data_IF_672937989865
#
_entry.id   IF_672937989865
#
_cell.length_a   1.000
_cell.length_b   1.000
_cell.length_c   1.000
_cell.angle_alpha   90.00
_cell.angle_beta   90.00
_cell.angle_gamma   90.00
#
_symmetry.space_group_name_H-M   'P 1'
#
loop_
_entity.id
_entity.type
_entity.pdbx_description
1 polymer ?
#
# COMPACT_ATOMS: atom_id res chain seq x y z
N UNK A 1 -31.85 15.34 5.88
CA UNK A 1 -33.00 16.25 7.00
C UNK A 1 -32.22 16.15 8.19
N UNK A 2 -32.89 15.21 9.14
CA UNK A 2 -32.67 15.39 10.44
C UNK A 2 -31.42 14.55 11.08
N UNK A 3 -30.83 13.73 10.13
CA UNK A 3 -29.29 13.66 10.00
C UNK A 3 -28.17 14.68 9.99
N UNK A 4 -28.70 14.96 8.66
CA UNK A 4 -27.75 16.15 8.56
C UNK A 4 -27.99 17.04 9.48
N UNK A 5 -28.49 17.31 10.34
CA UNK A 5 -28.49 18.45 11.34
C UNK A 5 -27.99 17.70 12.30
N UNK A 6 -27.59 16.69 12.72
CA UNK A 6 -27.28 15.95 13.87
C UNK A 6 -25.81 15.73 13.32
N UNK A 7 -25.57 15.59 12.33
CA UNK A 7 -24.11 15.71 11.82
C UNK A 7 -23.47 16.63 11.77
N UNK A 8 -23.75 17.85 12.00
CA UNK A 8 -23.71 19.14 11.74
C UNK A 8 -23.31 19.66 13.36
N UNK A 9 -24.27 18.84 14.11
CA UNK A 9 -24.45 19.28 15.41
C UNK A 9 -23.29 18.63 16.09
N UNK A 10 -22.95 17.25 15.90
CA UNK A 10 -21.70 16.21 16.35
C UNK A 10 -20.27 17.05 15.94
N UNK A 11 -20.57 17.56 14.76
CA UNK A 11 -19.00 17.94 14.49
C UNK A 11 -19.00 19.68 15.26
N UNK A 12 -19.85 20.14 15.93
CA UNK A 12 -19.40 21.56 16.38
C UNK A 12 -19.11 21.01 18.22
N UNK A 13 -19.91 19.55 18.44
CA UNK A 13 -20.34 19.21 20.07
C UNK A 13 -18.27 18.71 20.58
N UNK A 14 -18.46 19.24 21.82
CA UNK A 14 -17.53 18.53 22.58
C UNK A 14 -17.93 17.06 22.88
N UNK A 15 -16.54 16.50 23.69
CA UNK A 15 -16.70 15.24 23.36
C UNK A 15 -17.86 14.78 24.29
N UNK A 16 -18.06 15.16 25.59
CA UNK A 16 -19.42 14.66 26.17
C UNK A 16 -20.44 14.37 25.32
N UNK A 17 -21.10 15.29 24.66
CA UNK A 17 -22.26 15.53 23.84
C UNK A 17 -22.39 14.58 22.79
N UNK A 18 -21.00 14.31 22.25
CA UNK A 18 -21.08 13.74 20.83
C UNK A 18 -21.44 12.13 20.90
N UNK A 19 -21.25 11.87 22.54
CA UNK A 19 -21.66 10.14 22.41
C UNK A 19 -23.27 10.19 22.24
N UNK A 20 -23.90 11.19 22.85
CA UNK A 20 -25.46 11.83 22.67
C UNK A 20 -25.86 11.55 21.34
N UNK A 21 -25.05 12.54 20.37
CA UNK A 21 -25.23 12.22 18.90
C UNK A 21 -25.51 11.19 18.50
N UNK A 22 -24.39 10.14 18.53
CA UNK A 22 -24.34 9.00 17.82
C UNK A 22 -25.64 8.26 18.34
N UNK A 23 -25.89 8.40 19.83
CA UNK A 23 -27.37 7.35 19.64
C UNK A 23 -28.42 7.82 18.68
N UNK A 24 -28.39 9.08 18.32
CA UNK A 24 -29.62 10.12 17.95
C UNK A 24 -29.43 9.86 16.50
N UNK A 25 -28.15 9.66 15.64
CA UNK A 25 -27.56 9.18 14.18
C UNK A 25 -27.83 7.66 14.18
N UNK A 26 -27.62 6.79 15.13
CA UNK A 26 -27.99 5.44 15.04
C UNK A 26 -29.37 5.42 15.09
N UNK A 27 -30.16 5.99 15.97
CA UNK A 27 -31.37 5.65 16.01
C UNK A 27 -32.27 6.09 14.86
N UNK A 28 -31.66 7.40 14.18
CA UNK A 28 -32.71 8.13 12.83
C UNK A 28 -32.14 7.03 11.52
N UNK A 29 -31.44 6.41 11.81
CA UNK A 29 -30.67 5.06 10.51
C UNK A 29 -31.31 4.15 10.98
N UNK A 30 -31.94 3.42 11.91
CA UNK A 30 -32.72 2.39 12.01
C UNK A 30 -34.43 2.47 11.79
N UNK A 31 -34.43 4.03 12.37
CA UNK A 31 -35.55 4.51 11.50
C UNK A 31 -35.76 4.50 10.31
N UNK A 32 -35.15 5.08 9.37
CA UNK A 32 -35.20 5.14 7.95
C UNK A 32 -34.81 3.85 7.82
N UNK A 33 -34.13 2.65 7.78
CA UNK A 33 -34.55 1.59 7.61
C UNK A 33 -35.48 0.88 7.71
N UNK A 34 -36.39 1.36 8.42
CA UNK A 34 -37.73 0.84 8.44
C UNK A 34 -38.87 1.03 7.27
N UNK A 35 -38.42 2.29 7.63
CA UNK A 35 -39.00 3.46 6.60
C UNK A 35 -38.76 2.95 5.00
N UNK A 36 -37.95 2.88 4.45
CA UNK A 36 -37.33 2.49 3.27
C UNK A 36 -36.77 0.68 2.90
N UNK A 37 -38.04 -0.25 4.02
CA UNK A 37 -37.56 -1.08 4.10
C UNK A 37 -37.01 -2.05 3.81
N UNK A 38 -35.26 -1.43 4.49
CA UNK A 38 -33.84 -1.81 3.84
C UNK A 38 -33.40 -1.30 5.34
N UNK A 39 -32.33 -3.03 5.64
CA UNK A 39 -31.52 -2.97 6.97
C UNK A 39 -30.43 -2.18 6.38
N UNK A 40 -29.73 -1.41 7.28
CA UNK A 40 -28.62 -0.84 6.77
C UNK A 40 -27.49 -1.10 8.39
N UNK A 41 -27.02 -2.28 7.69
CA UNK A 41 -26.18 -3.23 8.79
C UNK A 41 -24.80 -1.95 8.67
N UNK A 42 -24.69 -1.88 9.91
CA UNK A 42 -23.38 -0.65 10.20
C UNK A 42 -22.64 -1.19 11.34
N UNK A 43 -20.89 -1.48 11.68
CA UNK A 43 -20.51 -1.54 12.62
C UNK A 43 -19.74 0.10 12.81
N UNK A 44 -19.56 1.00 11.83
CA UNK A 44 -18.68 2.05 11.61
C UNK A 44 -19.85 2.83 11.21
N UNK A 45 -20.58 3.21 12.12
CA UNK A 45 -21.74 4.78 12.33
C UNK A 45 -20.83 6.14 11.53
N UNK A 46 -19.71 6.67 11.91
CA UNK A 46 -19.50 8.23 11.41
C UNK A 46 -17.81 7.78 10.89
N UNK A 47 -17.34 8.18 10.29
CA UNK A 47 -16.21 8.58 10.37
C UNK A 47 -15.34 9.76 10.51
N UNK A 48 -14.58 10.70 10.86
CA UNK A 48 -13.86 12.31 11.14
C UNK A 48 -12.32 12.08 10.63
N UNK A 49 -12.10 13.18 9.58
CA UNK A 49 -10.91 13.58 9.53
C UNK A 49 -10.69 14.72 10.17
N UNK A 50 -9.80 14.58 11.32
CA UNK A 50 -9.44 15.75 12.08
C UNK A 50 -8.40 16.75 10.88
N UNK A 51 -8.01 17.83 11.12
CA UNK A 51 -7.37 18.83 10.67
C UNK A 51 -6.57 19.52 12.09
N UNK A 52 -5.31 19.21 11.26
CA UNK A 52 -4.62 20.53 12.54
C UNK A 52 -3.89 21.74 12.01
N UNK A 53 -4.65 22.99 11.21
CA UNK A 53 -4.08 23.91 11.04
C UNK A 53 -2.84 24.96 11.33
N UNK A 54 -2.64 24.64 12.44
CA UNK A 54 -1.05 24.93 12.99
C UNK A 54 -0.41 24.02 13.09
N UNK A 55 0.46 23.55 11.41
CA UNK A 55 1.67 22.44 11.99
C UNK A 55 2.63 22.91 12.42
N UNK A 56 3.04 21.57 13.55
CA UNK A 56 4.57 22.74 14.65
C UNK A 56 5.65 22.37 13.70
N UNK A 57 5.63 21.35 12.64
CA UNK A 57 6.65 20.33 12.38
C UNK A 57 6.61 20.41 10.92
N UNK A 58 7.02 21.65 10.25
CA UNK A 58 7.06 21.67 8.63
C UNK A 58 8.29 20.47 7.98
N UNK A 59 8.10 19.77 6.75
CA UNK A 59 9.47 18.97 6.52
C UNK A 59 10.03 19.89 5.07
N UNK A 60 11.17 20.07 5.15
CA UNK A 60 12.01 20.86 4.27
C UNK A 60 11.99 19.75 3.06
N UNK A 61 11.81 18.97 2.05
CA UNK A 61 12.10 18.37 1.03
C UNK A 61 13.61 18.62 0.00
N UNK A 62 14.76 18.11 -0.14
CA UNK A 62 16.07 18.70 -0.11
C UNK A 62 15.51 17.86 -2.40
N UNK A 63 16.13 18.37 -2.95
CA UNK A 63 16.49 17.74 -4.61
C UNK A 63 16.81 16.07 -4.20
N UNK A 64 18.16 16.16 -3.44
CA UNK A 64 18.61 14.59 -3.43
C UNK A 64 17.64 13.37 -2.81
N UNK A 65 16.70 13.89 -1.84
CA UNK A 65 15.44 13.24 -1.44
C UNK A 65 14.83 13.31 -2.63
N UNK A 66 14.03 13.70 -3.82
CA UNK A 66 13.28 13.69 -4.80
C UNK A 66 14.33 12.80 -5.81
N UNK A 67 15.39 12.87 -5.85
CA UNK A 67 16.20 11.93 -6.76
C UNK A 67 16.27 10.69 -6.41
N UNK A 68 16.80 10.25 -5.51
CA UNK A 68 16.57 8.83 -4.78
C UNK A 68 15.47 8.33 -4.77
N UNK A 69 14.17 8.86 -4.48
CA UNK A 69 12.85 8.79 -4.57
C UNK A 69 12.63 8.21 -6.44
N UNK A 70 12.86 8.78 -6.97
CA UNK A 70 13.25 8.99 -8.39
C UNK A 70 13.72 7.42 -8.92
N UNK A 71 14.98 7.03 -8.51
CA UNK A 71 15.37 5.83 -8.75
C UNK A 71 14.73 4.29 -8.06
N UNK A 72 14.53 5.18 -6.95
CA UNK A 72 13.64 4.07 -5.93
C UNK A 72 12.30 3.36 -6.29
N UNK A 73 11.65 4.69 -7.22
CA UNK A 73 10.02 3.93 -7.49
C UNK A 73 10.20 3.31 -8.83
N UNK A 74 11.42 3.45 -9.41
CA UNK A 74 11.52 2.45 -10.85
C UNK A 74 11.59 1.09 -10.52
N UNK A 75 12.86 0.81 -9.40
CA UNK A 75 12.99 -0.25 -8.85
C UNK A 75 12.13 -1.32 -7.85
N UNK A 76 11.46 -0.40 -7.50
CA UNK A 76 9.70 -0.95 -6.50
C UNK A 76 9.00 -1.33 -7.46
N UNK A 77 9.37 -1.00 -8.70
CA UNK A 77 8.10 -1.72 -9.28
C UNK A 77 8.24 -3.32 -10.04
N UNK A 78 9.32 -4.14 -9.56
CA UNK A 78 9.44 -5.19 -9.54
C UNK A 78 8.65 -5.75 -8.64
N UNK A 79 8.07 -5.19 -6.86
CA UNK A 79 7.47 -5.37 -5.81
C UNK A 79 6.18 -5.43 -5.96
N UNK A 80 5.74 -4.71 -6.94
CA UNK A 80 3.88 -4.44 -7.49
C UNK A 80 3.37 -6.34 -7.89
N UNK A 81 2.78 -6.78 -7.26
CA UNK A 81 2.15 -8.07 -7.40
C UNK A 81 1.17 -7.57 -8.52
N UNK A 82 0.83 -6.49 -8.99
CA UNK A 82 0.10 -6.92 -10.08
C UNK A 82 1.02 -6.82 -11.47
N UNK A 83 2.17 -6.71 -11.48
CA UNK A 83 2.63 -6.65 -12.78
C UNK A 83 2.86 -8.18 -13.19
N UNK A 84 3.64 -9.13 -12.33
CA UNK A 84 3.69 -10.31 -13.05
C UNK A 84 2.14 -10.83 -13.19
N UNK A 85 0.82 -10.59 -12.94
CA UNK A 85 -0.40 -10.41 -12.97
C UNK A 85 -0.70 -9.98 -14.40
N UNK A 86 -0.22 -9.46 -14.77
CA UNK A 86 -0.19 -8.57 -16.28
C UNK A 86 0.47 -8.77 -17.13
N UNK A 87 1.50 -9.85 -17.01
CA UNK A 87 2.20 -10.56 -17.85
C UNK A 87 1.73 -11.50 -18.36
N UNK A 88 1.21 -12.66 -17.14
CA UNK A 88 0.56 -13.33 -17.40
C UNK A 88 -0.51 -13.09 -18.16
N UNK A 89 -1.62 -12.69 -17.74
CA UNK A 89 -3.05 -11.94 -18.31
C UNK A 89 -2.91 -11.78 -19.69
N UNK A 90 -1.44 -10.90 -19.73
CA UNK A 90 -1.12 -10.48 -21.37
C UNK A 90 -0.84 -11.92 -22.85
N UNK A 91 -0.26 -12.76 -21.76
CA UNK A 91 0.23 -14.46 -22.67
C UNK A 91 -1.03 -14.79 -23.02
N UNK A 92 -2.05 -15.07 -21.61
CA UNK A 92 -2.90 -15.67 -22.16
C UNK A 92 -4.39 -14.89 -22.93
N UNK A 93 -4.44 -13.27 -23.00
CA UNK A 93 -5.42 -13.13 -23.76
C UNK A 93 -4.60 -13.22 -25.21
N UNK A 94 -3.37 -12.92 -25.99
CA UNK A 94 -2.68 -13.14 -26.95
C UNK A 94 -2.98 -14.26 -27.14
N UNK A 95 -3.13 -15.29 -26.62
CA UNK A 95 -3.10 -16.81 -27.01
C UNK A 95 -4.79 -17.08 -27.18
N UNK A 96 -5.28 -16.36 -26.70
CA UNK A 96 -7.02 -16.66 -26.82
C UNK A 96 -7.50 -15.97 -28.20
N UNK A 97 -7.13 -14.42 -28.10
CA UNK A 97 -7.28 -12.99 -29.03
C UNK A 97 -6.30 -13.05 -30.30
N UNK A 98 -4.54 -13.32 -29.92
CA UNK A 98 -4.38 -12.73 -30.94
C UNK A 98 -3.92 -11.19 -30.74
N UNK A 99 -3.62 -10.76 -31.78
CA UNK A 99 -3.56 -9.01 -31.97
C UNK A 99 -4.87 -8.70 -32.29
N UNK A 100 -5.62 -9.27 -32.14
CA UNK A 100 -7.43 -8.52 -32.40
C UNK A 100 -8.14 -7.61 -31.30
N UNK A 101 -8.64 -6.47 -31.50
CA UNK A 101 -9.11 -5.62 -30.96
C UNK A 101 -10.56 -6.29 -29.79
N UNK A 102 -10.33 -6.78 -28.58
CA UNK A 102 -11.78 -7.44 -28.32
C UNK A 102 -12.60 -6.11 -27.51
N UNK A 103 -13.82 -5.94 -27.82
CA UNK A 103 -14.75 -4.95 -27.27
C UNK A 103 -14.39 -5.07 -25.79
N UNK A 104 -14.54 -4.00 -24.56
CA UNK A 104 -14.20 -4.47 -23.31
C UNK A 104 -15.18 -4.63 -22.31
N UNK A 105 -16.42 -4.68 -22.87
CA UNK A 105 -17.74 -5.36 -22.65
C UNK A 105 -17.66 -6.71 -22.23
N UNK A 106 -16.70 -7.81 -23.18
CA UNK A 106 -16.47 -9.26 -23.50
C UNK A 106 -15.84 -9.39 -21.92
N UNK A 107 -17.24 -10.37 -21.21
CA UNK A 107 -16.74 -11.08 -20.38
C UNK A 107 -15.87 -11.94 -20.26
N UNK A 108 -15.21 -12.87 -21.45
CA UNK A 108 -14.08 -14.13 -21.56
C UNK A 108 -12.80 -12.93 -21.58
N UNK A 109 -12.33 -11.92 -21.45
CA UNK A 109 -11.23 -11.27 -21.31
C UNK A 109 -10.94 -11.26 -19.68
N UNK A 110 -12.49 -10.89 -18.80
CA UNK A 110 -12.15 -10.83 -17.40
C UNK A 110 -12.26 -12.62 -16.90
N UNK A 111 -12.39 -13.26 -17.21
CA UNK A 111 -12.51 -14.57 -17.33
C UNK A 111 -11.07 -15.08 -17.16
N UNK A 112 -10.51 -14.48 -18.42
CA UNK A 112 -8.76 -14.62 -19.03
C UNK A 112 -7.77 -13.80 -17.36
N UNK A 113 -8.33 -12.96 -17.10
CA UNK A 113 -7.90 -12.12 -15.77
C UNK A 113 -8.07 -12.96 -14.62
N UNK A 114 -9.26 -13.53 -14.34
CA UNK A 114 -9.43 -13.77 -12.71
C UNK A 114 -8.48 -15.42 -12.88
N UNK A 115 -8.27 -15.60 -14.27
CA UNK A 115 -7.79 -17.05 -14.47
C UNK A 115 -5.79 -16.62 -14.23
N UNK A 116 -5.45 -15.73 -14.82
CA UNK A 116 -4.36 -15.44 -14.34
C UNK A 116 -3.78 -14.70 -13.03
N UNK A 117 -4.86 -14.31 -12.32
CA UNK A 117 -4.55 -14.20 -11.06
C UNK A 117 -4.22 -15.13 -10.30
N UNK A 118 -5.65 -16.17 -10.53
CA UNK A 118 -5.58 -17.32 -9.50
C UNK A 118 -4.03 -18.29 -10.15
N UNK A 119 -3.65 -18.40 -11.20
CA UNK A 119 -2.25 -18.83 -11.43
C UNK A 119 -0.92 -18.77 -10.68
N UNK A 120 -1.54 -17.10 -10.19
CA UNK A 120 -0.38 -16.30 -9.39
C UNK A 120 -0.59 -15.45 -7.99
N UNK A 121 -1.47 -16.68 -7.17
CA UNK A 121 -1.72 -16.56 -6.00
C UNK A 121 -0.63 -16.32 -4.78
N UNK A 122 0.47 -16.83 -5.13
CA UNK A 122 1.58 -16.97 -4.17
C UNK A 122 2.44 -15.04 -4.29
N UNK A 123 1.79 -14.62 -5.37
CA UNK A 123 2.75 -13.70 -5.67
C UNK A 123 1.75 -12.20 -4.37
N UNK A 124 0.60 -12.80 -4.35
CA UNK A 124 0.17 -12.03 -3.27
C UNK A 124 0.58 -12.18 -1.69
N UNK A 125 0.96 -13.44 -1.83
CA UNK A 125 1.17 -13.60 -0.41
C UNK A 125 2.80 -13.25 0.13
N UNK A 126 3.87 -13.19 -0.92
CA UNK A 126 5.11 -12.90 -0.77
C UNK A 126 5.55 -12.17 -2.26
N UNK A 127 5.83 -10.74 -2.13
CA UNK A 127 6.17 -9.58 -2.92
C UNK A 127 7.78 -10.45 -3.54
N UNK A 128 8.74 -11.38 -2.72
CA UNK A 128 9.71 -11.72 -3.11
C UNK A 128 9.65 -13.26 -3.50
N UNK A 129 8.49 -13.55 -4.01
CA UNK A 129 8.53 -14.91 -4.40
C UNK A 129 9.38 -15.43 -5.65
N UNK A 130 9.87 -16.21 -5.70
CA UNK A 130 10.21 -16.83 -6.75
C UNK A 130 9.55 -17.65 -7.11
N UNK A 131 10.05 -17.32 -8.88
CA UNK A 131 9.24 -18.60 -9.59
C UNK A 131 10.31 -18.70 -10.86
N UNK A 132 10.53 -19.86 -11.44
CA UNK A 132 11.15 -19.93 -13.02
C UNK A 132 9.66 -19.84 -13.80
N UNK A 133 9.63 -18.90 -14.57
CA UNK A 133 9.21 -19.04 -15.84
C UNK A 133 10.20 -18.81 -16.88
N UNK A 134 9.54 -20.00 -18.06
CA UNK A 134 10.41 -20.23 -19.11
C UNK A 134 9.57 -19.85 -20.45
N UNK A 135 8.17 -19.28 -20.59
CA UNK A 135 7.29 -18.94 -21.53
C UNK A 135 7.41 -17.31 -21.68
N UNK A 136 7.87 -16.52 -21.04
CA UNK A 136 8.13 -15.05 -20.95
C UNK A 136 9.11 -14.58 -20.28
N UNK A 137 9.78 -13.83 -21.19
CA UNK A 137 11.22 -13.42 -20.98
C UNK A 137 11.31 -11.78 -19.97
N UNK A 138 10.48 -11.43 -19.76
CA UNK A 138 9.95 -9.82 -19.25
C UNK A 138 9.98 -10.65 -17.79
N UNK A 139 8.79 -11.42 -17.51
CA UNK A 139 8.58 -12.49 -16.28
C UNK A 139 9.70 -12.68 -15.63
N UNK A 140 10.38 -13.43 -16.02
CA UNK A 140 11.47 -14.10 -15.67
C UNK A 140 12.67 -13.23 -15.20
N UNK A 141 12.96 -11.95 -15.80
CA UNK A 141 13.58 -10.90 -15.60
C UNK A 141 13.47 -10.39 -14.23
N UNK A 142 11.98 -10.27 -14.11
CA UNK A 142 11.30 -9.85 -12.87
C UNK A 142 11.59 -10.60 -11.69
N UNK A 143 11.54 -12.15 -11.97
CA UNK A 143 11.86 -13.14 -10.62
C UNK A 143 13.46 -12.93 -10.51
N UNK A 144 14.02 -12.73 -11.61
CA UNK A 144 15.45 -12.70 -11.32
C UNK A 144 16.17 -11.77 -10.49
N UNK A 145 15.64 -10.07 -11.30
CA UNK A 145 15.61 -9.22 -9.71
C UNK A 145 15.36 -9.36 -8.45
N UNK A 146 14.04 -10.28 -8.20
CA UNK A 146 13.67 -10.26 -7.46
C UNK A 146 14.92 -11.32 -6.19
N UNK A 147 15.17 -12.30 -6.78
CA UNK A 147 15.90 -13.29 -6.39
C UNK A 147 17.55 -12.91 -5.84
N UNK A 148 17.85 -11.65 -6.55
CA UNK A 148 19.44 -10.57 -6.71
C UNK A 148 18.75 -10.29 -5.25
N UNK A 149 17.43 -9.28 -5.42
CA UNK A 149 17.84 -8.59 -4.29
C UNK A 149 17.50 -9.68 -3.02
N UNK A 150 16.58 -10.36 -2.67
CA UNK A 150 16.76 -11.48 -1.49
C UNK A 150 17.80 -12.03 -1.31
N UNK A 151 18.86 -12.13 -2.41
CA UNK A 151 20.48 -12.68 -2.31
C UNK A 151 21.02 -11.67 -1.37
N UNK A 152 21.10 -10.49 -1.67
CA UNK A 152 21.43 -8.94 -1.48
C UNK A 152 21.31 -9.42 0.52
N UNK A 153 19.90 -9.17 0.26
CA UNK A 153 19.28 -9.11 1.98
C UNK A 153 20.22 -10.14 2.73
N UNK A 154 19.93 -11.59 2.18
CA UNK A 154 20.88 -13.14 2.88
C UNK A 154 21.95 -12.24 2.90
N UNK A 155 23.00 -11.98 1.72
CA UNK A 155 24.33 -11.58 2.02
C UNK A 155 24.63 -10.85 3.31
N UNK A 156 23.53 -9.56 3.18
CA UNK A 156 24.04 -8.63 4.55
C UNK A 156 23.51 -8.94 5.73
N UNK A 157 22.97 -9.79 6.16
CA UNK A 157 22.41 -10.73 7.79
C UNK A 157 24.20 -11.06 8.19
N UNK A 158 23.73 -10.56 9.37
CA UNK A 158 24.93 -10.83 10.40
C UNK A 158 26.00 -9.28 10.45
N UNK A 159 25.57 -8.21 9.70
CA UNK A 159 26.60 -7.56 9.93
C UNK A 159 25.68 -6.50 11.20
N UNK A 160 26.67 -5.71 11.34
CA UNK A 160 26.18 -5.19 12.59
C UNK A 160 25.70 -3.65 12.61
N UNK A 161 26.01 -3.04 11.49
CA UNK A 161 26.17 -1.72 10.77
C UNK A 161 24.98 -1.56 9.81
N UNK A 162 24.18 -0.50 9.52
CA UNK A 162 23.88 -0.31 8.79
C UNK A 162 24.36 -1.03 7.14
N UNK A 163 23.50 -1.42 6.24
CA UNK A 163 24.13 -1.79 4.78
C UNK A 163 23.83 -1.27 3.97
N UNK A 164 24.56 -0.45 3.07
CA UNK A 164 24.32 0.72 1.54
C UNK A 164 23.55 -0.32 0.71
N UNK A 165 22.58 -0.23 -0.11
CA UNK A 165 21.63 -0.78 -1.13
C UNK A 165 21.91 -0.40 -2.59
N UNK A 166 22.43 1.09 -2.34
CA UNK A 166 22.73 2.16 -3.11
C UNK A 166 23.42 1.54 -5.01
N UNK A 167 24.17 1.04 -4.69
CA UNK A 167 25.05 0.31 -5.80
C UNK A 167 24.68 -0.19 -6.24
N UNK A 168 23.66 -1.38 -5.52
CA UNK A 168 22.50 -2.39 -6.18
C UNK A 168 21.64 -2.07 -7.11
N UNK A 169 20.70 -1.24 -6.48
CA UNK A 169 19.37 -0.97 -6.78
C UNK A 169 19.70 -0.12 -8.14
N UNK A 170 20.97 0.90 -8.25
CA UNK A 170 21.23 1.95 -9.34
C UNK A 170 21.88 0.79 -10.62
N UNK A 171 22.53 -0.28 -10.25
CA UNK A 171 22.74 -0.75 -11.17
C UNK A 171 21.94 -1.37 -11.83
N UNK A 172 20.68 -2.27 -10.86
CA UNK A 172 19.70 -3.10 -11.23
C UNK A 172 18.48 -2.38 -11.82
N UNK A 173 18.37 -0.62 -11.96
CA UNK A 173 17.76 -0.05 -12.97
C UNK A 173 18.35 0.20 -14.29
N UNK A 174 19.66 0.38 -14.03
CA UNK A 174 20.60 1.04 -15.02
C UNK A 174 20.69 -0.49 -15.82
N UNK A 175 21.11 -1.39 -16.03
CA UNK A 175 20.44 -2.75 -16.53
C UNK A 175 19.00 -3.26 -17.10
N UNK A 176 17.88 -2.82 -16.40
CA UNK A 176 16.39 -3.23 -16.64
C UNK A 176 15.41 -1.49 -17.26
N UNK A 177 15.84 -0.69 -17.83
CA UNK A 177 15.15 0.67 -17.46
C UNK A 177 14.17 0.40 -18.63
N UNK A 178 14.65 -0.48 -19.55
CA UNK A 178 13.50 -1.17 -19.93
C UNK A 178 12.24 -1.86 -19.62
N UNK A 179 12.36 -2.98 -18.68
CA UNK A 179 11.47 -3.59 -17.98
C UNK A 179 10.57 -2.45 -16.82
N UNK A 180 11.21 -1.48 -16.27
CA UNK A 180 10.76 -1.28 -14.92
C UNK A 180 10.77 0.34 -15.32
N UNK A 181 10.86 0.93 -16.02
CA UNK A 181 10.82 2.61 -15.84
C UNK A 181 9.56 2.85 -16.61
N UNK A 182 8.53 3.23 -16.80
CA UNK A 182 7.49 3.98 -17.75
C UNK A 182 7.92 5.21 -17.71
N UNK A 183 7.10 6.25 -18.83
CA UNK A 183 7.48 7.47 -18.76
C UNK A 183 6.04 8.51 -17.64
N UNK A 184 5.27 7.78 -17.40
CA UNK A 184 4.42 7.89 -16.11
C UNK A 184 4.00 7.59 -14.56
N UNK A 185 5.71 7.01 -14.69
CA UNK A 185 5.84 6.55 -12.91
C UNK A 185 5.60 7.73 -12.11
N UNK A 186 4.78 7.79 -11.18
CA UNK A 186 4.33 8.64 -10.44
C UNK A 186 4.05 7.42 -8.70
N UNK A 187 4.87 8.12 -7.83
CA UNK A 187 4.13 6.94 -5.76
C UNK A 187 4.15 8.15 -5.18
N UNK A 188 3.32 7.62 -4.17
CA UNK A 188 3.44 8.53 -2.97
C UNK A 188 4.47 7.58 -2.16
N UNK A 189 5.38 8.86 -1.33
CA UNK A 189 5.86 7.99 0.13
C UNK A 189 5.54 8.02 1.06
N UNK A 190 5.66 7.30 1.79
CA UNK A 190 5.51 7.74 3.36
C UNK A 190 6.32 7.58 4.46
N UNK A 191 6.70 8.38 4.91
CA UNK A 191 8.25 8.19 5.27
C UNK A 191 8.17 9.51 6.96
N UNK A 192 9.02 8.97 7.72
CA UNK A 192 9.76 9.60 8.91
C UNK A 192 10.84 10.38 9.00
N UNK A 193 10.93 11.62 9.14
CA UNK A 193 12.02 12.33 9.00
C UNK A 193 12.55 12.61 10.29
N UNK A 194 14.29 11.94 10.91
CA UNK A 194 14.85 12.11 11.70
C UNK A 194 15.86 12.91 11.59
N UNK A 195 17.40 13.23 12.25
CA UNK A 195 17.85 14.08 11.97
C UNK A 195 18.59 14.74 10.87
N UNK A 196 19.28 13.02 10.72
CA UNK A 196 20.26 13.72 9.44
C UNK A 196 19.13 12.23 8.19
N UNK A 197 18.30 11.47 9.00
CA UNK A 197 17.72 10.60 7.91
C UNK A 197 16.50 10.78 7.31
N UNK A 198 15.82 10.00 6.52
CA UNK A 198 14.54 9.28 6.34
C UNK A 198 14.45 8.39 6.72
N UNK A 199 12.93 7.73 7.04
CA UNK A 199 12.93 6.42 7.48
C UNK A 199 11.78 6.00 6.60
N UNK A 200 11.73 5.62 5.12
CA UNK A 200 10.68 5.00 4.41
C UNK A 200 9.90 4.12 5.17
N UNK A 201 8.72 4.08 5.34
CA UNK A 201 7.67 3.27 5.78
C UNK A 201 7.67 2.39 4.00
N UNK A 202 6.36 3.35 3.50
CA UNK A 202 6.11 2.97 2.25
C UNK A 202 6.01 3.74 1.38
N UNK A 203 6.40 3.04 -0.12
CA UNK A 203 6.07 3.35 -1.54
C UNK A 203 5.06 2.88 -1.82
N UNK A 204 3.90 3.43 -2.49
CA UNK A 204 2.59 3.36 -3.02
C UNK A 204 2.46 4.04 -4.23
N UNK A 205 1.45 3.71 -5.15
CA UNK A 205 1.71 4.17 -6.41
C UNK A 205 0.72 5.59 -6.32
N UNK A 206 1.26 6.69 -7.06
CA UNK A 206 0.96 7.62 -6.54
C UNK A 206 -0.11 8.26 -7.33
N UNK A 207 -0.03 9.49 -7.99
CA UNK A 207 -1.54 9.88 -9.24
C UNK A 207 -2.28 10.94 -7.73
N UNK A 208 -2.23 11.08 -6.92
CA UNK A 208 -3.59 11.41 -5.99
C UNK A 208 -4.03 10.37 -5.02
N UNK A 209 -3.58 9.23 -5.31
CA UNK A 209 -4.31 7.94 -4.40
C UNK A 209 -4.96 8.57 -3.12
N UNK A 210 -3.80 8.79 -2.03
CA UNK A 210 -3.27 9.43 -1.17
C UNK A 210 -4.06 10.67 -0.60
N UNK A 211 -3.74 11.44 -1.57
CA UNK A 211 -4.24 12.98 -1.34
C UNK A 211 -5.43 13.60 -1.70
N UNK A 212 -5.98 12.56 -2.86
CA UNK A 212 -7.45 13.47 -3.20
C UNK A 212 -8.53 13.50 -1.99
N UNK A 213 -8.81 12.79 -1.12
CA UNK A 213 -9.51 12.84 -0.12
C UNK A 213 -9.80 13.60 0.65
N UNK A 214 -8.12 14.22 0.88
CA UNK A 214 -7.69 15.62 1.91
C UNK A 214 -7.67 16.83 1.44
N UNK A 215 -7.30 16.91 0.05
CA UNK A 215 -6.45 17.87 -0.69
C UNK A 215 -8.00 18.81 -0.94
N UNK A 216 -9.37 18.33 -0.83
CA UNK A 216 -10.67 18.85 -1.21
C UNK A 216 -10.92 19.70 0.54
N UNK A 217 -10.03 19.32 1.23
CA UNK A 217 -10.30 20.31 2.76
C UNK A 217 -9.29 21.61 2.83
N UNK A 218 -8.69 21.54 1.68
CA UNK A 218 -7.80 22.97 1.48
C UNK A 218 -8.11 23.89 0.18
N UNK A 219 -9.15 24.55 -0.06
CA UNK A 219 -9.26 25.40 -0.94
C UNK A 219 -8.18 25.73 -1.71
N UNK A 220 -7.18 26.69 -0.46
CA UNK A 220 -5.82 27.58 -0.82
C UNK A 220 -4.38 26.26 -2.17
N UNK A 221 -5.29 24.65 -1.52
CA UNK A 221 -4.09 24.02 -2.10
C UNK A 221 -5.00 24.26 -3.67
N UNK A 222 -5.62 23.78 -3.88
CA UNK A 222 -6.99 23.10 -4.98
C UNK A 222 -6.76 24.77 -6.38
N UNK A 223 -6.86 25.67 -5.39
CA UNK A 223 -6.89 27.19 -6.34
C UNK A 223 -5.20 27.57 -6.77
N UNK A 224 -4.16 26.67 -5.93
CA UNK A 224 -2.74 26.99 -6.75
C UNK A 224 -2.42 26.47 -7.76
N UNK A 225 -1.35 27.17 -8.84
CA UNK A 225 -1.17 27.11 -9.86
C UNK A 225 -0.40 25.82 -9.90
N UNK A 226 0.62 25.68 -8.81
CA UNK A 226 1.31 24.46 -8.32
C UNK A 226 0.83 23.26 -8.77
N UNK A 227 -0.24 23.00 -7.80
CA UNK A 227 -1.37 22.11 -7.71
C UNK A 227 -2.28 21.99 -9.47
N UNK A 228 -2.40 22.91 -10.21
CA UNK A 228 -3.30 22.76 -11.54
C UNK A 228 -2.18 22.42 -12.50
N UNK A 229 -0.96 22.68 -12.29
CA UNK A 229 -0.08 22.48 -13.14
C UNK A 229 0.31 20.89 -12.70
N UNK A 230 0.24 20.67 -11.60
CA UNK A 230 0.17 19.21 -11.38
C UNK A 230 -0.87 18.22 -11.81
N UNK A 231 -2.04 18.74 -11.77
CA UNK A 231 -3.06 17.88 -12.39
C UNK A 231 -3.03 17.86 -13.32
N UNK A 232 -2.48 18.68 -14.64
CA UNK A 232 -2.90 19.00 -15.82
C UNK A 232 -1.51 17.70 -16.66
N UNK A 233 -0.78 17.60 -15.93
CA UNK A 233 0.65 16.99 -16.40
C UNK A 233 0.10 15.91 -15.97
N UNK A 234 -0.08 15.11 -14.71
CA UNK A 234 -0.44 13.93 -14.59
C UNK A 234 -1.88 13.00 -15.09
N UNK A 235 -2.73 13.73 -15.15
CA UNK A 235 -3.74 13.40 -15.55
C UNK A 235 -4.41 13.67 -17.16
N UNK A 236 -3.80 14.98 -17.42
CA UNK A 236 -4.03 15.36 -18.91
C UNK A 236 -5.11 14.90 -20.07
N UNK A 237 -5.79 14.49 -21.55
CA UNK A 237 -6.44 14.21 -21.70
C UNK A 237 -6.86 12.70 -22.04
N UNK A 238 -5.84 11.90 -22.02
CA UNK A 238 -5.45 10.29 -22.14
C UNK A 238 -6.05 9.58 -21.09
N UNK A 239 -5.55 10.05 -19.85
CA UNK A 239 -5.57 9.16 -18.13
C UNK A 239 -7.33 9.64 -17.97
N UNK A 240 -7.84 8.88 -17.62
CA UNK A 240 -9.40 8.95 -17.48
C UNK A 240 -9.72 7.98 -15.96
N UNK A 241 -10.64 9.08 -15.13
CA UNK A 241 -10.98 8.17 -13.97
C UNK A 241 -12.14 7.78 -13.65
N UNK A 242 -12.03 6.73 -12.81
CA UNK A 242 -13.05 6.13 -12.38
C UNK A 242 -13.17 6.60 -10.75
N UNK A 243 -14.88 7.21 -10.79
CA UNK A 243 -14.98 7.91 -9.54
C UNK A 243 -16.13 7.27 -8.42
N UNK A 244 -16.69 6.14 -8.79
CA UNK A 244 -16.73 5.40 -8.15
C UNK A 244 -16.28 4.43 -6.77
N UNK A 245 -17.37 5.29 -5.37
CA UNK A 245 -16.23 5.01 -4.06
C UNK A 245 -16.98 3.82 -4.05
N UNK A 246 -17.69 2.45 -4.36
CA UNK A 246 -17.84 1.29 -3.78
C UNK A 246 -18.04 1.02 -2.63
N UNK A 247 -19.03 2.01 -2.16
CA UNK A 247 -19.11 1.86 -0.60
C UNK A 247 -17.76 1.74 0.56
N UNK A 248 -16.86 2.33 0.22
CA UNK A 248 -16.08 2.93 0.97
C UNK A 248 -15.43 4.51 0.60
N UNK A 249 -16.36 4.83 2.43
CA UNK A 249 -15.98 6.02 2.05
C UNK A 249 -14.20 7.12 2.34
N UNK A 250 -13.75 6.36 2.05
CA UNK A 250 -11.78 6.82 2.00
C UNK A 250 -11.91 7.28 0.51
N UNK A 251 -13.00 6.62 0.02
CA UNK A 251 -12.77 6.79 -1.91
C UNK A 251 -13.56 8.51 -2.40
N UNK A 252 -14.43 9.13 -1.17
CA UNK A 252 -15.13 10.64 -1.57
C UNK A 252 -13.85 11.36 -1.79
N UNK A 253 -13.61 11.51 -3.20
CA UNK A 253 -13.11 12.81 -3.63
C UNK A 253 -13.61 13.74 -4.60
N UNK A 254 -12.64 14.81 -4.90
CA UNK A 254 -13.46 15.84 -5.91
C UNK A 254 -12.37 15.11 -7.66
N UNK A 255 -13.16 14.91 -8.53
CA UNK A 255 -12.30 13.94 -9.61
C UNK A 255 -11.49 15.47 -10.01
N UNK A 256 -10.39 14.86 -10.41
CA UNK A 256 -9.29 15.57 -10.95
C UNK A 256 -9.44 15.23 -12.68
N UNK A 257 -9.49 14.02 -13.02
CA UNK A 257 -9.41 14.11 -14.82
C UNK A 257 -10.51 14.75 -15.13
N UNK A 258 -10.41 15.23 -16.57
CA UNK A 258 -11.45 15.97 -17.43
C UNK A 258 -12.29 14.80 -18.12
N UNK A 259 -12.47 13.39 -17.93
CA UNK A 259 -12.84 12.29 -18.50
C UNK A 259 -13.10 11.65 -17.07
N UNK A 260 -14.39 10.88 -16.92
CA UNK A 260 -14.51 9.53 -16.60
C UNK A 260 -15.01 8.31 -17.30
N UNK A 261 -14.54 7.21 -16.45
CA UNK A 261 -14.87 5.67 -17.30
C UNK A 261 -16.30 5.16 -16.53
N UNK A 262 -16.99 5.28 -17.31
CA UNK A 262 -18.49 5.01 -16.65
C UNK A 262 -18.32 3.13 -17.00
N UNK A 263 -18.46 2.43 -15.57
CA UNK A 263 -18.53 0.92 -15.91
C UNK A 263 -19.78 0.44 -15.31
N UNK A 264 -20.18 -0.68 -16.07
CA UNK A 264 -21.67 -1.06 -16.17
C UNK A 264 -22.14 -1.84 -14.91
N UNK A 265 -21.33 -1.17 -13.78
CA UNK A 265 -21.54 -1.38 -12.34
C UNK A 265 -22.26 -0.92 -11.29
N UNK A 266 -23.06 0.69 -11.67
CA UNK A 266 -23.47 1.64 -10.71
C UNK A 266 -24.42 2.30 -11.10
N UNK A 267 -25.70 2.14 -10.39
CA UNK A 267 -26.68 2.82 -11.03
C UNK A 267 -26.22 4.29 -11.48
N UNK A 268 -26.51 5.16 -11.99
CA UNK A 268 -26.19 6.35 -12.82
C UNK A 268 -27.11 7.34 -12.68
N UNK A 269 -26.39 8.57 -11.58
CA UNK A 269 -27.25 9.30 -10.45
C UNK A 269 -26.63 11.01 -11.45
N UNK A 270 -25.33 10.76 -12.38
CA UNK A 270 -24.67 12.04 -12.28
C UNK A 270 -24.04 12.33 -14.18
N UNK A 271 -24.71 11.68 -14.89
CA UNK A 271 -23.57 12.10 -16.23
C UNK A 271 -23.75 13.37 -16.42
N UNK A 272 -21.75 12.91 -16.85
CA UNK A 272 -21.27 14.73 -17.50
C UNK A 272 -20.72 14.61 -18.53
N UNK A 273 -21.21 15.49 -19.33
CA UNK A 273 -20.94 15.51 -21.21
C UNK A 273 -18.85 15.41 -21.51
N UNK A 274 -18.75 14.12 -21.86
CA UNK A 274 -17.09 13.58 -22.16
C UNK A 274 -16.83 12.67 -21.11
N UNK A 275 -18.12 11.32 -20.19
CA UNK A 275 -17.99 10.64 -20.01
C UNK A 275 -18.16 9.52 -21.03
N UNK A 276 -16.77 8.56 -20.82
CA UNK A 276 -16.93 7.35 -21.92
C UNK A 276 -17.40 6.45 -21.11
N UNK A 277 -18.06 5.84 -21.38
CA UNK A 277 -18.73 3.84 -21.34
C UNK A 277 -17.35 3.05 -21.29
N UNK A 278 -17.71 2.44 -20.43
CA UNK A 278 -16.90 1.21 -20.93
C UNK A 278 -16.94 0.20 -21.97
N UNK A 279 -18.44 -0.15 -22.04
CA UNK A 279 -18.66 -0.38 -23.95
C UNK A 279 -17.93 0.17 -24.88
N UNK A 280 -17.95 1.51 -24.87
CA UNK A 280 -17.22 2.08 -26.32
C UNK A 280 -15.53 1.58 -26.45
N UNK A 281 -14.84 0.98 -25.05
CA UNK A 281 -13.80 0.79 -25.32
C UNK A 281 -13.26 -0.77 -25.57
N UNK A 282 -11.84 -1.04 -25.89
CA UNK A 282 -11.48 -2.15 -26.55
C UNK A 282 -10.00 -2.61 -26.16
N UNK A 283 -10.06 -3.68 -25.38
CA UNK A 283 -8.86 -4.70 -25.23
C UNK A 283 -7.87 -5.10 -26.47
N UNK A 284 -6.38 -4.28 -26.13
CA UNK A 284 -6.22 -5.02 -27.48
C UNK A 284 -4.48 -5.14 -26.76
N UNK A 285 -3.54 -6.31 -27.89
CA UNK A 285 -2.36 -6.73 -27.26
C UNK A 285 -1.67 -6.26 -27.79
N UNK A 286 -0.22 -5.10 -27.13
CA UNK A 286 0.51 -4.44 -27.96
C UNK A 286 2.02 -5.35 -28.14
N UNK A 287 2.29 -5.02 -29.15
CA UNK A 287 3.57 -6.47 -29.75
C UNK A 287 4.93 -5.70 -29.50
N UNK A 288 4.70 -4.19 -29.09
CA UNK A 288 6.29 -3.33 -28.89
C UNK A 288 6.47 -3.86 -27.13
N UNK A 289 5.51 -4.34 -26.41
CA UNK A 289 6.04 -4.45 -24.78
C UNK A 289 5.49 -5.51 -24.01
N UNK A 290 4.35 -6.05 -25.03
CA UNK A 290 4.14 -7.50 -25.21
C UNK A 290 3.14 -7.35 -23.96
N UNK A 291 2.17 -6.22 -23.80
CA UNK A 291 1.26 -6.09 -23.08
C UNK A 291 -0.17 -5.54 -23.37
N UNK A 292 -0.87 -5.88 -22.91
CA UNK A 292 -2.57 -5.84 -22.70
C UNK A 292 -2.74 -4.34 -22.40
N UNK A 293 -3.32 -3.56 -23.44
CA UNK A 293 -3.84 -1.94 -23.10
C UNK A 293 -5.37 -1.96 -23.30
N UNK A 294 -5.49 -0.65 -23.30
CA UNK A 294 -7.12 -0.41 -23.32
C UNK A 294 -6.98 0.92 -24.20
N UNK A 295 -8.30 0.66 -25.03
CA UNK A 295 -8.24 1.49 -26.27
C UNK A 295 -9.63 2.21 -26.10
N UNK A 296 -9.62 3.58 -26.66
CA UNK A 296 -11.17 3.71 -27.62
C UNK A 296 -10.52 4.95 -28.82
N UNK A 297 -11.71 5.08 -29.34
CA UNK A 297 -11.62 5.20 -30.85
C UNK A 297 -11.32 6.12 -31.49
N UNK A 298 -11.61 7.19 -30.22
CA UNK A 298 -10.93 8.87 -30.77
C UNK A 298 -9.80 9.38 -29.69
N UNK A 299 -9.87 7.96 -28.74
CA UNK A 299 -8.32 8.74 -27.68
C UNK A 299 -7.43 7.79 -27.98
N UNK A 300 -7.54 6.25 -28.82
CA UNK A 300 -6.36 5.87 -28.98
C UNK A 300 -6.25 5.06 -27.77
N UNK A 301 -5.00 4.73 -27.20
CA UNK A 301 -5.08 4.82 -26.27
C UNK A 301 -5.13 4.96 -24.76
N UNK A 302 -6.05 4.48 -23.65
CA UNK A 302 -6.26 5.19 -22.74
C UNK A 302 -6.17 4.55 -21.50
N UNK A 303 -5.26 5.85 -20.68
CA UNK A 303 -4.89 5.11 -19.04
C UNK A 303 -5.77 5.63 -18.43
N UNK A 304 -6.50 4.53 -17.22
CA UNK A 304 -7.55 4.01 -16.56
C UNK A 304 -6.99 4.83 -14.96
N UNK A 305 -7.11 5.73 -14.06
CA UNK A 305 -6.90 6.14 -12.63
C UNK A 305 -7.79 5.20 -11.84
N UNK A 306 -7.92 5.44 -10.49
CA UNK A 306 -8.60 5.47 -9.47
C UNK A 306 -8.16 5.64 -8.62
N UNK A 307 -8.57 6.99 -7.68
CA UNK A 307 -7.77 7.78 -6.42
C UNK A 307 -8.62 7.54 -5.08
N UNK A 308 -9.32 6.44 -5.17
CA UNK A 308 -9.36 5.18 -4.47
C UNK A 308 -8.48 4.25 -3.24
N UNK A 309 -8.58 4.53 -2.15
CA UNK A 309 -7.73 3.76 -1.38
C UNK A 309 -8.36 2.31 -0.68
N UNK A 310 -9.13 1.80 -1.50
CA UNK A 310 -9.96 0.46 -1.38
C UNK A 310 -9.24 -0.80 -1.71
N UNK A 311 -9.45 -1.70 -0.76
CA UNK A 311 -8.12 -2.91 -1.21
C UNK A 311 -8.58 -3.36 -1.91
N UNK A 312 -7.39 -3.61 -3.12
CA UNK A 312 -7.80 -4.01 -4.61
C UNK A 312 -8.24 -5.26 -4.32
N UNK A 313 -8.14 -6.31 -3.64
CA UNK A 313 -9.28 -7.73 -3.48
C UNK A 313 -10.69 -7.22 -3.44
N UNK A 314 -11.29 -6.39 -3.04
CA UNK A 314 -12.64 -5.91 -2.38
C UNK A 314 -13.34 -5.09 -3.82
N UNK A 315 -12.62 -5.53 -4.43
CA UNK A 315 -12.58 -4.29 -5.69
C UNK A 315 -13.48 -5.45 -6.86
N UNK A 316 -14.57 -4.68 -7.65
CA UNK A 316 -15.60 -6.41 -8.31
C UNK A 316 -14.05 -6.38 -9.50
N UNK A 317 -14.34 -7.49 -10.25
CA UNK A 317 -13.45 -8.33 -11.29
C UNK A 317 -12.91 -6.69 -12.42
N UNK A 318 -14.23 -6.31 -12.59
CA UNK A 318 -13.97 -5.17 -13.48
C UNK A 318 -12.86 -4.37 -13.93
N UNK A 319 -13.19 -3.77 -12.33
CA UNK A 319 -12.25 -2.68 -12.02
C UNK A 319 -11.05 -3.29 -11.59
N UNK A 320 -10.63 -4.77 -10.95
CA UNK A 320 -9.50 -5.42 -11.11
C UNK A 320 -8.63 -5.68 -11.88
N UNK A 321 -9.56 -5.98 -12.87
CA UNK A 321 -8.48 -6.15 -14.51
C UNK A 321 -8.23 -4.51 -15.14
N UNK A 322 -9.29 -3.55 -15.16
CA UNK A 322 -8.90 -2.30 -16.02
C UNK A 322 -7.29 -1.88 -14.81
N UNK A 323 -7.71 -1.82 -13.39
CA UNK A 323 -6.70 -1.57 -12.55
C UNK A 323 -5.01 -2.36 -13.21
N UNK A 324 -5.41 -3.57 -12.79
CA UNK A 324 -4.21 -4.42 -13.23
C UNK A 324 -3.75 -4.44 -14.59
N UNK A 325 -4.15 -3.36 -15.70
CA UNK A 325 -3.16 -2.73 -16.82
C UNK A 325 -2.51 -1.80 -16.34
N UNK A 326 -2.62 -0.76 -15.31
CA UNK A 326 -1.56 -0.36 -15.18
C UNK A 326 -1.23 -0.62 -13.51
N UNK A 327 0.28 -1.41 -13.78
CA UNK A 327 0.89 -1.91 -12.83
C UNK A 327 1.99 -0.65 -12.16
N UNK A 328 1.91 -0.43 -11.22
CA UNK A 328 1.98 0.64 -10.47
C UNK A 328 3.48 0.32 -9.77
N UNK A 329 4.05 1.65 -8.73
CA UNK A 329 5.16 1.18 -7.99
C UNK A 329 4.59 1.03 -6.45
N UNK A 330 5.13 -0.46 -5.94
CA UNK A 330 4.99 -0.49 -4.80
C UNK A 330 6.57 -0.80 -3.60
N UNK A 331 6.81 -0.44 -2.74
CA UNK A 331 7.53 -0.94 -2.01
C UNK A 331 6.92 -0.76 -0.32
N UNK A 332 6.72 -2.11 0.29
CA UNK A 332 6.33 -2.52 1.69
C UNK A 332 6.83 -3.54 2.12
N UNK A 333 8.10 -3.63 3.44
CA UNK A 333 8.74 -4.72 3.28
C UNK A 333 8.39 -5.50 4.35
N UNK A 334 7.25 -5.06 5.20
CA UNK A 334 5.94 -6.31 5.60
C UNK A 334 5.53 -7.41 4.44
N UNK A 335 5.49 -7.07 3.60
CA UNK A 335 5.53 -8.60 2.61
C UNK A 335 5.96 -8.61 1.87
N UNK A 336 7.70 -8.61 2.12
CA UNK A 336 8.82 -9.38 1.56
C UNK A 336 9.35 -10.45 2.33
N UNK A 337 9.36 -11.37 2.45
CA UNK A 337 10.44 -12.84 2.78
C UNK A 337 11.56 -13.06 2.33
N UNK A 338 11.92 -12.38 3.31
CA UNK A 338 13.94 -12.76 3.35
C UNK A 338 14.02 -12.74 4.71
N UNK A 339 13.55 -13.92 5.28
CA UNK A 339 13.62 -14.94 6.47
C UNK A 339 14.20 -16.40 6.56
N UNK A 340 15.35 -16.37 7.00
CA UNK A 340 15.84 -17.75 7.22
C UNK A 340 15.33 -18.51 8.48
N UNK A 341 14.14 -19.19 8.26
CA UNK A 341 13.50 -20.02 9.44
C UNK A 341 14.48 -21.45 9.47
N UNK A 342 15.57 -21.72 10.01
CA UNK A 342 16.30 -22.33 10.17
C UNK A 342 15.80 -23.14 11.64
N UNK A 343 16.10 -24.62 11.88
CA UNK A 343 15.52 -25.16 12.88
C UNK A 343 16.65 -25.11 14.03
N UNK A 344 16.76 -23.86 14.74
CA UNK A 344 17.26 -22.82 15.94
C UNK A 344 16.32 -23.24 17.44
N UNK A 345 16.84 -23.79 18.17
CA UNK A 345 16.06 -23.72 19.19
C UNK A 345 16.60 -22.52 20.17
N UNK A 346 17.11 -21.64 19.94
CA UNK A 346 16.97 -20.10 20.85
C UNK A 346 16.03 -19.14 19.97
N UNK A 347 15.79 -18.55 21.20
CA UNK A 347 14.93 -17.08 21.25
C UNK A 347 15.44 -16.65 19.80
N UNK A 348 16.36 -16.07 19.19
CA UNK A 348 16.65 -15.59 17.79
C UNK A 348 16.41 -16.16 16.89
N UNK A 349 15.23 -16.32 16.09
CA UNK A 349 15.20 -17.45 15.04
C UNK A 349 16.31 -16.84 13.75
N UNK A 350 16.06 -15.23 13.30
CA UNK A 350 17.17 -14.75 12.06
C UNK A 350 17.03 -13.05 12.64
N UNK A 351 17.98 -12.58 11.53
CA UNK A 351 18.33 -11.02 12.26
C UNK A 351 18.41 -10.35 11.07
N UNK A 352 17.76 -9.43 10.66
CA UNK A 352 18.50 -8.18 9.20
C UNK A 352 18.69 -7.29 9.87
N UNK A 353 19.72 -6.50 8.78
CA UNK A 353 20.16 -5.46 9.63
C UNK A 353 19.57 -4.47 9.14
N UNK A 354 19.89 -3.31 9.43
CA UNK A 354 19.45 -1.72 8.71
C UNK A 354 19.85 -1.61 7.12
N UNK A 355 18.88 -1.68 6.27
CA UNK A 355 19.44 -1.33 4.42
C UNK A 355 18.69 0.02 4.76
N UNK A 356 20.15 0.82 3.99
CA UNK A 356 20.19 1.92 3.49
C UNK A 356 19.99 2.11 2.30
N UNK A 357 18.97 2.97 1.61
CA UNK A 357 19.49 4.04 0.06
C UNK A 357 20.14 5.32 0.70
N UNK A 358 21.66 5.65 0.70
CA UNK A 358 22.03 7.04 0.90
C UNK A 358 21.34 7.31 2.27
N UNK A 359 20.94 8.38 2.33
CA UNK A 359 20.29 8.71 4.13
C UNK A 359 19.21 8.62 3.87
N UNK A 360 18.27 7.13 3.31
CA UNK A 360 16.79 6.93 3.81
C UNK A 360 17.20 5.65 3.61
N UNK A 361 16.76 5.03 5.05
CA UNK A 361 16.35 3.69 5.28
C UNK A 361 14.94 2.83 5.12
N UNK A 362 15.27 1.88 4.51
CA UNK A 362 14.58 1.44 3.44
C UNK A 362 13.78 0.01 4.71
N UNK A 363 14.48 -0.70 5.34
CA UNK A 363 14.84 -1.96 6.23
C UNK A 363 15.00 -1.60 7.47
N UNK A 364 14.17 -1.25 8.57
CA UNK A 364 14.51 -1.14 9.69
C UNK A 364 15.65 -2.43 10.23
N UNK A 365 16.61 -2.15 11.35
CA UNK A 365 17.14 -3.62 12.09
C UNK A 365 15.87 -4.09 12.64
N UNK A 366 15.77 -5.03 12.37
CA UNK A 366 14.77 -6.40 12.84
C UNK A 366 14.89 -7.70 13.01
N UNK A 367 14.37 -8.57 13.95
CA UNK A 367 15.06 -9.84 14.29
C UNK A 367 13.52 -10.77 14.39
N UNK A 368 13.42 -11.53 13.68
CA UNK A 368 12.64 -12.47 13.98
C UNK A 368 12.69 -13.78 14.83
N UNK A 369 11.84 -14.15 16.01
CA UNK A 369 12.04 -14.69 17.38
C UNK A 369 10.87 -15.53 18.00
N UNK A 370 10.92 -16.31 18.26
CA UNK A 370 9.90 -17.11 18.73
C UNK A 370 9.91 -17.14 20.49
N UNK A 371 8.93 -18.02 21.23
CA UNK A 371 9.12 -18.16 22.28
C UNK A 371 9.60 -19.13 23.32
N UNK A 372 10.47 -18.95 24.03
CA UNK A 372 11.37 -19.76 24.39
C UNK A 372 11.18 -19.98 26.36
N UNK A 373 10.39 -19.13 26.56
CA UNK A 373 9.99 -18.73 28.07
C UNK A 373 8.86 -19.08 28.42
N UNK A 374 8.54 -19.96 29.42
CA UNK A 374 7.56 -20.86 30.45
C UNK A 374 6.71 -19.53 31.11
N UNK A 375 5.68 -19.30 30.11
CA UNK A 375 4.91 -18.10 30.20
C UNK A 375 3.78 -18.40 31.27
N UNK A 376 3.96 -19.74 32.36
CA UNK A 376 3.26 -20.03 33.33
C UNK A 376 3.79 -19.70 35.05
N UNK A 377 5.16 -18.97 34.52
CA UNK A 377 5.70 -18.60 35.86
C UNK A 377 4.99 -17.77 36.35
N UNK A 378 5.61 -17.26 37.71
CA UNK A 378 4.88 -15.87 38.27
C UNK A 378 5.51 -14.27 37.37
N UNK A 379 4.61 -13.80 37.25
CA UNK A 379 5.00 -12.10 35.99
C UNK A 379 6.35 -11.81 36.76
N UNK A 380 6.97 -11.93 37.77
CA UNK A 380 7.86 -11.05 38.01
C UNK A 380 9.38 -11.69 37.77
N UNK A 381 9.19 -13.13 37.83
CA UNK A 381 10.22 -13.82 37.72
C UNK A 381 10.16 -13.98 36.06
N UNK A 382 9.34 -14.01 35.09
CA UNK A 382 8.97 -14.21 33.44
C UNK A 382 9.42 -12.91 33.01
N UNK A 383 8.94 -11.58 33.80
CA UNK A 383 9.50 -9.83 33.56
C UNK A 383 11.30 -10.14 33.56
N UNK A 384 12.12 -11.00 34.51
CA UNK A 384 13.67 -11.11 34.85
C UNK A 384 14.29 -11.54 33.88
N UNK A 385 13.35 -12.69 33.70
CA UNK A 385 13.48 -13.93 32.40
C UNK A 385 13.67 -13.59 30.98
N UNK A 386 12.84 -12.48 30.77
CA UNK A 386 12.60 -12.12 29.39
C UNK A 386 13.76 -11.01 28.90
N UNK A 387 13.37 -10.17 29.80
CA UNK A 387 14.66 -8.68 30.05
C UNK A 387 16.01 -8.78 29.96
N UNK A 388 16.15 -9.91 30.59
CA UNK A 388 17.99 -10.61 30.27
C UNK A 388 18.17 -11.10 29.17
N UNK A 389 17.41 -12.25 28.92
CA UNK A 389 17.67 -12.70 28.12
C UNK A 389 17.36 -11.74 26.39
N UNK A 390 16.47 -10.59 26.60
CA UNK A 390 16.61 -9.21 25.11
C UNK A 390 17.62 -8.81 25.53
N UNK A 391 18.64 -8.46 26.94
CA UNK A 391 19.68 -8.02 26.88
C UNK A 391 20.67 -8.73 26.39
N UNK A 392 20.51 -9.96 26.77
CA UNK A 392 22.28 -10.92 26.46
C UNK A 392 21.77 -10.83 24.83
N UNK A 393 20.47 -11.02 23.92
CA UNK A 393 20.80 -10.87 22.52
C UNK A 393 20.81 -9.50 22.06
N UNK A 394 21.17 -8.77 22.71
CA UNK A 394 21.56 -6.71 21.87
C UNK A 394 20.05 -6.32 21.42
N UNK A 395 19.20 -6.54 21.98
CA UNK A 395 17.72 -6.33 21.61
C UNK A 395 17.39 -5.18 22.71
N UNK A 396 16.64 -4.23 22.03
CA UNK A 396 16.37 -2.80 22.72
C UNK A 396 15.40 -3.31 23.94
N UNK A 397 15.00 -2.67 25.20
CA UNK A 397 14.05 -2.11 25.69
C UNK A 397 12.69 -1.91 25.05
N UNK A 398 13.20 -0.94 24.23
CA UNK A 398 11.45 -0.44 23.79
C UNK A 398 11.69 -0.76 21.72
N UNK A 399 10.87 -1.15 21.03
CA UNK A 399 10.60 -1.86 20.07
C UNK A 399 9.12 -1.68 19.14
N UNK A 400 9.09 -1.96 18.09
CA UNK A 400 7.85 -2.37 17.63
C UNK A 400 7.70 -4.33 17.47
N UNK A 401 6.57 -4.81 17.73
CA UNK A 401 6.33 -6.25 17.39
C UNK A 401 5.67 -6.18 16.16
N UNK A 402 5.58 -7.34 15.43
CA UNK A 402 4.88 -7.54 14.52
C UNK A 402 4.49 -8.94 14.32
N UNK A 403 3.26 -9.55 14.04
CA UNK A 403 2.85 -10.96 13.59
C UNK A 403 4.31 -11.67 12.27
N UNK A 404 4.77 -12.53 12.53
CA UNK A 404 5.16 -13.36 10.79
C UNK A 404 3.95 -13.88 10.15
N UNK A 405 4.39 -13.24 8.90
CA UNK A 405 3.31 -13.49 7.72
C UNK A 405 3.34 -14.64 7.13
N UNK A 406 4.40 -15.13 6.47
CA UNK A 406 4.94 -15.93 5.99
C UNK A 406 4.52 -17.11 6.44
N UNK A 407 4.22 -17.93 7.22
CA UNK A 407 3.46 -19.03 7.87
C UNK A 407 2.86 -20.02 7.11
N UNK A 408 2.65 -21.44 6.95
CA UNK A 408 1.97 -22.17 5.93
C UNK A 408 0.87 -21.75 6.55
N UNK A 409 -0.54 -22.00 5.66
CA UNK A 409 -1.48 -21.85 6.56
C UNK A 409 -1.78 -20.48 6.99
N UNK A 410 -1.54 -19.21 6.43
CA UNK A 410 -1.74 -18.23 7.11
C UNK A 410 -2.98 -17.27 5.89
N UNK A 411 -3.72 -16.92 6.43
CA UNK A 411 -5.09 -16.63 5.34
C UNK A 411 -5.01 -14.51 5.36
N UNK A 412 -4.87 -14.24 4.72
CA UNK A 412 -4.88 -12.48 4.35
C UNK A 412 -5.89 -12.14 4.19
N UNK A 413 -7.02 -12.75 3.64
CA UNK A 413 -8.27 -12.07 3.44
C UNK A 413 -9.44 -12.47 4.95
N UNK A 414 -8.73 -13.17 5.68
CA UNK A 414 -9.58 -13.46 7.07
C UNK A 414 -8.87 -12.71 8.37
N UNK A 415 -7.98 -12.10 8.34
CA UNK A 415 -7.74 -11.42 9.11
C UNK A 415 -7.81 -9.55 8.84
N UNK A 416 -8.70 -9.22 10.46
CA UNK A 416 -8.52 -7.83 11.02
C UNK A 416 -7.42 -7.19 10.22
N UNK A 417 -7.67 -5.58 9.36
CA UNK A 417 -6.64 -4.68 9.47
C UNK A 417 -5.91 -4.68 10.73
N UNK A 418 -6.47 -4.97 11.57
CA UNK A 418 -5.54 -4.03 13.30
C UNK A 418 -4.50 -5.47 13.78
N UNK A 419 -5.01 -6.48 13.01
CA UNK A 419 -3.98 -7.47 13.82
C UNK A 419 -2.53 -7.29 13.02
N UNK A 420 -2.34 -6.36 11.41
CA UNK A 420 -1.82 -6.43 10.75
C UNK A 420 -0.60 -5.34 11.50
N UNK A 421 -1.03 -4.15 12.23
CA UNK A 421 -0.03 -2.73 12.54
C UNK A 421 0.61 -3.33 13.91
N UNK A 422 2.19 -2.74 13.51
CA UNK A 422 2.84 -2.92 14.56
C UNK A 422 2.69 -2.44 15.65
N UNK A 423 2.67 -3.23 16.79
CA UNK A 423 2.73 -3.02 18.36
C UNK A 423 3.79 -2.35 19.05
N UNK A 424 3.61 -0.81 19.16
CA UNK A 424 4.42 -0.44 20.22
C UNK A 424 4.51 -1.30 21.41
N UNK A 425 6.14 -1.59 21.77
CA UNK A 425 6.42 -2.37 23.57
C UNK A 425 7.27 -1.30 24.15
N UNK A 426 6.94 -1.10 25.45
CA UNK A 426 8.20 -0.65 26.21
C UNK A 426 8.12 -1.62 27.80
N UNK A 427 9.23 -2.60 27.39
CA UNK A 427 9.55 -3.70 28.36
C UNK A 427 9.33 -2.29 30.14
N UNK A 428 9.59 -1.19 30.03
CA UNK A 428 9.52 -0.64 31.25
C UNK A 428 8.24 -0.73 32.08
N UNK A 429 7.20 -0.61 31.04
CA UNK A 429 5.90 -0.30 31.28
C UNK A 429 4.98 -1.93 31.42
N UNK A 430 4.67 -2.16 32.33
CA UNK A 430 4.24 -3.33 32.71
C UNK A 430 2.77 -3.92 32.20
N UNK A 431 2.07 -2.92 31.75
CA UNK A 431 0.80 -3.29 30.82
C UNK A 431 1.35 -3.80 29.10
N UNK A 432 2.47 -2.83 28.60
CA UNK A 432 3.21 -3.40 27.11
C UNK A 432 3.95 -4.56 27.27
N UNK A 433 4.79 -5.06 28.83
CA UNK A 433 5.00 -6.56 28.70
C UNK A 433 4.01 -7.28 29.07
N UNK A 434 2.79 -7.59 29.34
CA UNK A 434 2.23 -8.02 29.55
C UNK A 434 1.65 -8.75 28.14
N UNK A 435 0.94 -7.32 27.11
CA UNK A 435 0.55 -7.44 26.06
C UNK A 435 1.66 -8.14 24.57
N UNK A 436 3.45 -7.66 25.52
CA UNK A 436 4.37 -8.88 24.54
C UNK A 436 4.07 -10.08 24.76
N UNK A 437 4.05 -10.76 25.75
CA UNK A 437 3.98 -11.90 26.36
C UNK A 437 2.70 -12.59 25.91
N UNK A 438 1.53 -11.83 25.68
CA UNK A 438 0.51 -12.55 25.51
C UNK A 438 0.68 -12.75 23.78
N UNK A 439 1.32 -11.86 23.55
CA UNK A 439 1.30 -11.92 21.88
C UNK A 439 2.40 -13.32 21.73
N UNK A 440 3.90 -13.28 22.64
CA UNK A 440 4.46 -14.70 22.02
C UNK A 440 3.97 -15.94 23.16
N UNK A 441 2.54 -15.86 22.99
CA UNK A 441 1.78 -16.75 23.46
C UNK A 441 1.17 -17.61 22.38
N UNK A 442 0.63 -16.65 21.66
CA UNK A 442 -0.69 -16.62 20.62
C UNK A 442 0.15 -17.03 19.48
N UNK A 443 1.58 -16.46 19.20
CA UNK A 443 1.78 -16.39 17.83
C UNK A 443 3.74 -17.07 17.95
N UNK A 444 3.48 -18.03 17.27
CA UNK A 444 4.79 -19.26 16.82
C UNK A 444 5.91 -18.16 16.91
N UNK A 445 5.82 -16.93 15.98
CA UNK A 445 7.24 -16.45 15.55
C UNK A 445 6.77 -14.95 15.71
N UNK A 446 7.60 -14.13 16.17
CA UNK A 446 7.09 -12.67 15.87
C UNK A 446 8.17 -11.93 15.46
N UNK A 447 8.18 -10.61 14.93
CA UNK A 447 8.89 -9.44 14.33
C UNK A 447 9.22 -9.03 15.25
N UNK A 448 10.55 -8.77 15.93
CA UNK A 448 10.96 -7.33 16.37
C UNK A 448 11.70 -6.75 15.56
N UNK A 449 11.37 -4.96 15.77
CA UNK A 449 11.28 -3.88 14.80
C UNK A 449 11.92 -2.84 15.62
N UNK A 450 13.42 -1.89 15.08
CA UNK A 450 13.82 -1.04 16.22
C UNK A 450 12.53 -0.12 16.11
N UNK A 451 12.89 0.92 17.29
CA UNK A 451 11.88 2.55 17.07
C UNK A 451 13.00 3.34 16.28
N UNK A 452 12.46 3.76 14.63
CA UNK A 452 13.34 4.55 14.00
C UNK A 452 12.25 5.37 13.64
N UNK A 453 12.20 6.41 13.25
CA UNK A 453 13.23 7.74 13.95
C UNK A 453 13.41 7.88 15.57
N UNK A 454 14.55 7.87 16.02
CA UNK A 454 14.24 8.02 17.83
C UNK A 454 14.04 9.69 17.77
N UNK A 455 12.66 9.94 17.98
CA UNK A 455 12.36 11.80 18.46
C UNK A 455 11.63 11.79 19.68
N UNK A 456 12.41 11.22 20.57
CA UNK A 456 11.67 11.01 22.00
C UNK A 456 11.34 12.34 22.55
N UNK A 457 12.31 14.04 21.91
CA UNK A 457 11.94 15.37 22.11
C UNK A 457 10.81 15.89 21.39
N UNK A 458 9.59 15.00 20.66
CA UNK A 458 9.45 16.00 20.25
C UNK A 458 7.73 15.10 20.57
N UNK A 459 6.83 15.99 21.07
CA UNK A 459 5.73 16.03 21.14
C UNK A 459 4.72 15.49 20.78
N UNK A 460 4.70 14.68 19.49
CA UNK A 460 4.08 14.21 18.21
C UNK A 460 5.05 13.04 17.65
N UNK A 461 4.49 11.64 17.35
CA UNK A 461 5.23 11.53 16.24
C UNK A 461 4.67 11.57 14.26
N UNK A 462 5.26 12.29 13.91
CA UNK A 462 4.97 12.62 12.91
C UNK A 462 5.65 11.66 11.14
N UNK A 463 4.46 11.50 10.57
CA UNK A 463 4.60 10.95 9.50
C UNK A 463 4.19 11.56 8.07
N UNK A 464 5.35 11.73 6.74
CA UNK A 464 5.06 12.72 6.08
C UNK A 464 4.57 12.18 4.76
N UNK A 465 3.92 12.11 3.96
CA UNK A 465 3.46 12.30 2.53
C UNK A 465 4.27 12.89 1.78
N UNK A 466 4.86 12.57 0.41
CA UNK A 466 5.33 13.20 -0.53
C UNK A 466 5.32 12.33 -1.67
N UNK A 467 4.32 13.15 -2.69
CA UNK A 467 3.99 12.73 -3.96
C UNK A 467 4.77 13.03 -5.11
N UNK A 468 6.09 12.38 -5.88
CA UNK A 468 7.11 12.27 -7.23
C UNK A 468 5.98 11.81 -8.86
N UNK A 469 6.13 12.72 -8.78
CA UNK A 469 6.15 11.93 -10.83
C UNK A 469 7.31 12.65 -11.54
N UNK A 470 7.52 11.20 -12.17
CA UNK A 470 8.38 11.51 -13.54
C UNK A 470 7.27 12.12 -14.96
N UNK A 471 6.65 12.29 -14.92
CA UNK A 471 5.94 12.39 -15.77
C UNK A 471 6.43 14.35 -16.86
N UNK A 472 6.95 13.84 -17.43
CA UNK A 472 7.64 15.15 -18.67
C UNK A 472 6.32 15.80 -18.99
N UNK A 473 6.25 17.10 -18.82
CA UNK A 473 5.11 17.95 -19.99
C UNK A 473 5.68 17.47 -21.34
N UNK A 474 4.08 16.99 -21.71
CA UNK A 474 4.02 16.71 -23.59
C UNK A 474 4.60 18.09 -24.29
#
# INVERSE_FOLDING_TARGET
>A
KQLEIYLKDFSAAEWEERFQLIHRIDHTIKELSVEIGKEFVHEILLYEDTIYRGMKKTVEINEQFLENISQLQKYARIFDQSYPVLLRFSQMFHEKFGDEAVRADNLDVYQVFVKAGSDMTEVWKDTLTERQENNNDNMQRIYEMKKRFKEFIYTSKGNCTPVSIKEFIDREVAENEDLISEEDNSSTVFFQKGQENYVINKIYNGKQIFFSRFVKLFDEVMDSSEYQAYIDRVFGDKVIEITECFGFNANVHVPVSRKRLVLPLTDRNDPQPGDIELADCYFRYNSEDGRVRLYHDTLEEIKVVYLGSLAYYLLPTIMKTIMGLCPSTRFDAAYMNFWRNEDNEGLIVDRVPEIVYDNMVLIRKQCLIRNIFDMNQPVTELYREVVSELHRQGLPNRFFIKAYMNKPGFEYLNMGRTQLKPQYIDLGNILLFKEFCAKLEKEEQLIIEEIMPYNEEDDYIHEYQVEYSTIKQA
#
